data_IF_015984174057
#
_entry.id   IF_015984174057
#
_cell.length_a   1.000
_cell.length_b   1.000
_cell.length_c   1.000
_cell.angle_alpha   90.00
_cell.angle_beta   90.00
_cell.angle_gamma   90.00
#
_symmetry.space_group_name_H-M   'P 1'
#
loop_
_entity.id
_entity.type
_entity.pdbx_description
1 polymer ?
#
# COMPACT_ATOMS: atom_id res chain seq x y z
N UNK A 1 22.60 -6.80 10.46
CA UNK A 1 21.81 -6.43 11.86
C UNK A 1 20.99 -7.12 11.49
N UNK A 2 20.06 -7.79 12.87
CA UNK A 2 18.99 -8.05 13.01
C UNK A 2 18.08 -6.58 13.26
N UNK A 3 16.62 -7.25 12.22
CA UNK A 3 15.94 -5.88 12.23
C UNK A 3 15.07 -6.05 13.81
N UNK A 4 15.00 -5.27 14.27
CA UNK A 4 13.95 -5.03 15.51
C UNK A 4 12.73 -4.30 14.95
N UNK A 5 11.94 -5.16 14.86
CA UNK A 5 10.30 -5.11 14.47
C UNK A 5 9.87 -3.94 15.97
N UNK A 6 10.37 -4.33 17.09
CA UNK A 6 9.52 -3.79 18.35
C UNK A 6 9.88 -2.29 18.09
N UNK A 7 11.60 -2.13 17.76
CA UNK A 7 12.03 -0.60 17.88
C UNK A 7 11.40 0.28 16.91
N UNK A 8 11.34 -0.33 15.49
CA UNK A 8 10.53 0.49 14.27
C UNK A 8 8.95 0.41 14.60
N UNK A 9 7.65 -0.30 15.55
CA UNK A 9 6.70 -0.06 16.01
C UNK A 9 6.85 1.38 16.72
N UNK A 10 7.64 1.35 17.83
CA UNK A 10 7.43 2.58 18.62
C UNK A 10 8.39 3.72 17.75
N UNK A 11 8.86 3.69 17.28
CA UNK A 11 9.79 4.82 16.47
C UNK A 11 8.32 5.38 15.76
N UNK A 12 7.92 4.20 15.18
CA UNK A 12 6.35 4.40 14.13
C UNK A 12 5.41 5.67 15.04
N UNK A 13 4.97 4.24 16.02
CA UNK A 13 4.08 5.59 16.90
C UNK A 13 4.60 6.67 17.64
N UNK A 14 6.18 6.54 17.83
CA UNK A 14 6.74 8.28 18.17
C UNK A 14 6.52 9.36 17.39
N UNK A 15 6.59 9.42 16.02
CA UNK A 15 6.25 9.77 14.55
C UNK A 15 5.09 10.62 14.45
N UNK A 16 3.96 9.30 14.64
CA UNK A 16 2.40 9.87 14.83
C UNK A 16 1.78 10.71 15.67
N UNK A 17 2.50 10.91 17.17
CA UNK A 17 2.41 11.24 17.77
C UNK A 17 3.37 12.52 17.86
N UNK A 18 4.46 12.89 17.09
CA UNK A 18 4.92 14.27 17.19
C UNK A 18 4.79 15.19 15.75
N UNK A 19 3.84 14.34 14.92
CA UNK A 19 3.28 15.15 13.81
C UNK A 19 2.12 14.69 13.89
N UNK A 20 1.14 15.04 14.65
CA UNK A 20 0.14 14.87 15.00
C UNK A 20 -1.04 15.99 14.13
N UNK A 21 -0.55 17.61 14.05
CA UNK A 21 -1.23 18.40 12.86
C UNK A 21 -1.52 17.21 11.47
N UNK A 22 -0.46 16.80 10.83
CA UNK A 22 -0.21 16.49 9.54
C UNK A 22 -1.14 15.32 9.64
N UNK A 23 -0.24 14.22 10.57
CA UNK A 23 -1.61 12.94 10.74
C UNK A 23 -3.05 13.16 10.65
N UNK A 24 -3.63 14.17 11.34
CA UNK A 24 -4.90 14.31 11.49
C UNK A 24 -5.42 14.70 10.07
N UNK A 25 -4.65 15.72 9.52
CA UNK A 25 -5.11 16.06 8.11
C UNK A 25 -5.21 14.40 7.25
N UNK A 26 -4.50 13.92 7.12
CA UNK A 26 -4.09 13.14 6.10
C UNK A 26 -5.45 11.56 6.48
N UNK A 27 -5.71 11.91 7.94
CA UNK A 27 -6.56 10.71 8.40
C UNK A 27 -7.75 11.47 8.44
N UNK A 28 -8.18 12.64 7.98
CA UNK A 28 -9.53 13.18 7.80
C UNK A 28 -9.55 12.88 6.20
N UNK A 29 -8.48 13.20 5.36
CA UNK A 29 -8.79 12.84 4.24
C UNK A 29 -9.11 11.27 3.47
N UNK A 30 -8.29 10.58 4.47
CA UNK A 30 -8.10 8.83 4.26
C UNK A 30 -10.04 8.55 5.03
N UNK A 31 -10.43 8.89 5.70
CA UNK A 31 -11.86 9.01 6.10
C UNK A 31 -12.92 9.45 5.02
N UNK A 32 -12.61 10.61 4.26
CA UNK A 32 -14.11 11.07 3.34
C UNK A 32 -13.47 10.38 2.28
N UNK A 33 -12.34 9.61 1.76
CA UNK A 33 -12.21 9.11 0.82
C UNK A 33 -12.88 7.68 0.85
N UNK A 34 -12.52 6.98 1.63
CA UNK A 34 -13.14 5.73 2.50
C UNK A 34 -15.02 5.85 2.05
N UNK A 35 -15.32 6.83 3.15
CA UNK A 35 -16.95 7.03 2.95
C UNK A 35 -17.51 7.22 1.54
N UNK A 36 -16.59 8.47 0.82
CA UNK A 36 -17.48 8.62 -0.27
C UNK A 36 -17.07 7.49 -1.84
N UNK A 37 -16.04 6.89 -1.55
CA UNK A 37 -15.96 5.26 -2.61
C UNK A 37 -16.99 4.48 -1.87
N UNK A 38 -16.82 4.60 -0.49
CA UNK A 38 -18.31 2.98 0.01
C UNK A 38 -19.71 3.33 -0.27
N UNK A 39 -19.95 4.96 -0.36
CA UNK A 39 -21.25 5.16 -0.67
C UNK A 39 -21.68 5.06 -2.28
N UNK A 40 -20.51 5.38 -3.13
CA UNK A 40 -20.58 5.06 -4.59
C UNK A 40 -20.73 4.26 -5.01
N UNK A 41 -20.09 2.89 -4.34
CA UNK A 41 -20.10 1.28 -4.40
C UNK A 41 -21.71 1.16 -4.24
N UNK A 42 -22.23 1.54 -3.11
CA UNK A 42 -23.53 0.76 -2.52
C UNK A 42 -24.39 1.27 -3.09
N UNK A 43 -24.57 2.47 -4.20
CA UNK A 43 -25.28 3.10 -4.93
C UNK A 43 -25.31 2.24 -6.10
N UNK A 44 -24.68 1.27 -6.62
CA UNK A 44 -24.47 0.35 -7.85
C UNK A 44 -25.41 -0.68 -7.98
N UNK A 45 -26.42 -0.83 -8.46
CA UNK A 45 -26.87 -2.57 -8.51
C UNK A 45 -25.92 -3.03 -9.39
N UNK A 46 -25.50 -4.11 -8.70
CA UNK A 46 -24.54 -5.04 -9.56
C UNK A 46 -25.29 -6.43 -10.32
N UNK A 47 -26.33 -6.56 -10.82
CA UNK A 47 -27.15 -6.98 -11.41
C UNK A 47 -27.35 -6.54 -12.53
N UNK A 48 -27.12 -5.51 -13.26
CA UNK A 48 -27.24 -5.10 -14.28
C UNK A 48 -25.80 -4.86 -15.23
N UNK A 49 -26.01 -5.06 -16.42
CA UNK A 49 -24.30 -5.25 -17.50
C UNK A 49 -23.69 -3.71 -17.14
N UNK A 50 -24.71 -2.56 -17.07
CA UNK A 50 -24.05 -1.14 -16.64
C UNK A 50 -23.92 -0.95 -15.55
N UNK A 51 -24.11 -1.72 -14.38
CA UNK A 51 -23.78 -2.08 -13.19
C UNK A 51 -22.62 -2.46 -12.72
N UNK A 52 -22.54 -3.33 -13.48
CA UNK A 52 -20.96 -4.24 -13.56
C UNK A 52 -20.04 -3.09 -13.82
N UNK A 53 -20.17 -2.56 -15.17
CA UNK A 53 -19.22 -1.44 -15.34
C UNK A 53 -18.68 -0.42 -14.67
N UNK A 54 -19.96 -0.17 -14.21
CA UNK A 54 -19.97 1.09 -13.09
C UNK A 54 -19.02 0.83 -11.77
N UNK A 55 -19.39 -0.10 -11.52
CA UNK A 55 -18.91 -1.03 -9.91
C UNK A 55 -16.97 -0.86 -10.45
N UNK A 56 -17.02 -1.52 -11.46
CA UNK A 56 -15.51 -1.76 -12.53
C UNK A 56 -14.92 0.05 -12.30
N UNK A 57 -15.30 0.66 -13.11
CA UNK A 57 -14.91 2.36 -12.93
C UNK A 57 -15.00 2.85 -11.43
N UNK A 58 -15.75 2.78 -10.89
CA UNK A 58 -15.72 3.31 -9.74
C UNK A 58 -14.50 2.78 -8.14
N UNK A 59 -14.57 1.41 -8.23
CA UNK A 59 -13.06 0.62 -7.87
C UNK A 59 -11.82 1.21 -8.37
N UNK A 60 -11.71 1.33 -9.48
CA UNK A 60 -10.55 2.04 -10.40
C UNK A 60 -10.15 3.48 -10.13
N UNK A 61 -11.41 4.03 -10.22
CA UNK A 61 -10.88 5.30 -9.83
C UNK A 61 -10.82 5.59 -8.31
N UNK A 62 -11.63 4.97 -7.19
CA UNK A 62 -11.59 4.59 -6.10
C UNK A 62 -9.88 4.28 -5.53
N UNK A 63 -9.74 3.41 -6.66
CA UNK A 63 -7.80 2.94 -6.41
C UNK A 63 -7.06 3.55 -6.44
N UNK A 64 -6.65 4.75 -7.30
CA UNK A 64 -5.50 5.45 -7.92
C UNK A 64 -6.20 7.15 -6.93
N UNK A 65 -7.28 7.36 -6.40
CA UNK A 65 -7.41 8.33 -5.88
C UNK A 65 -6.76 7.95 -4.10
N UNK A 66 -6.67 7.03 -3.81
CA UNK A 66 -5.72 6.02 -2.76
C UNK A 66 -4.50 6.26 -3.21
N UNK A 67 -4.25 5.51 -3.42
CA UNK A 67 -2.90 5.67 -4.13
C UNK A 67 -2.22 6.81 -4.30
N UNK A 68 -3.13 8.24 -4.62
CA UNK A 68 -2.70 8.84 -4.60
C UNK A 68 -2.23 10.14 -2.89
N UNK A 69 -3.42 9.56 -2.10
CA UNK A 69 -3.37 10.60 -1.03
C UNK A 69 -2.54 9.62 0.09
N UNK A 70 -2.49 8.57 -0.31
CA UNK A 70 -1.35 7.50 0.18
C UNK A 70 0.71 7.73 -0.10
N UNK A 71 0.71 8.46 -1.61
CA UNK A 71 1.77 8.66 -1.74
C UNK A 71 1.92 10.17 -1.20
N UNK A 72 0.74 10.86 -1.63
CA UNK A 72 0.89 12.02 -0.94
C UNK A 72 1.27 12.67 0.67
N UNK A 73 0.84 11.46 1.47
CA UNK A 73 1.55 11.15 2.48
C UNK A 73 2.81 10.95 3.16
N UNK A 74 3.19 9.58 2.17
CA UNK A 74 4.55 9.28 1.95
C UNK A 74 5.15 10.47 1.42
N UNK A 75 5.04 11.25 0.81
CA UNK A 75 5.81 12.73 0.31
C UNK A 75 6.05 13.36 1.42
N UNK A 76 5.00 13.58 2.31
CA UNK A 76 5.37 14.43 3.61
C UNK A 76 5.71 14.24 4.47
N UNK A 77 5.75 12.68 4.53
CA UNK A 77 6.78 11.89 5.73
C UNK A 77 8.53 12.32 5.49
N UNK A 78 8.68 11.98 4.16
CA UNK A 78 10.02 11.66 3.16
C UNK A 78 10.56 13.15 3.68
N UNK A 79 9.86 14.76 3.09
CA UNK A 79 10.40 15.76 3.15
C UNK A 79 10.63 16.10 5.18
N UNK A 80 9.55 16.08 6.02
CA UNK A 80 9.57 15.65 7.67
C UNK A 80 11.13 14.82 7.93
N UNK A 81 11.13 13.88 7.58
CA UNK A 81 12.13 13.22 7.75
C UNK A 81 13.75 14.09 7.42
N UNK A 82 13.45 14.52 6.19
CA UNK A 82 15.16 14.83 5.45
C UNK A 82 14.78 16.15 5.74
N UNK A 83 14.23 16.62 6.73
CA UNK A 83 14.21 17.98 7.25
C UNK A 83 14.24 19.43 6.44
N UNK A 84 13.74 19.34 5.11
CA UNK A 84 12.88 19.94 4.26
C UNK A 84 11.80 20.92 4.78
N UNK A 85 11.51 21.55 3.92
CA UNK A 85 10.24 22.56 3.67
C UNK A 85 9.09 21.63 3.37
N UNK A 86 8.24 21.00 4.08
CA UNK A 86 7.32 20.21 4.09
C UNK A 86 6.05 21.15 3.63
N UNK A 87 5.84 21.86 2.38
CA UNK A 87 4.66 22.42 2.20
C UNK A 87 4.17 21.16 1.16
N UNK A 88 2.96 21.11 1.48
CA UNK A 88 1.46 20.48 1.11
C UNK A 88 1.25 20.02 -0.08
N UNK A 89 1.64 21.60 -0.79
CA UNK A 89 1.52 21.69 -2.66
C UNK A 89 2.92 20.91 -3.10
N UNK A 90 3.77 20.94 -2.92
CA UNK A 90 5.05 20.73 -2.99
C UNK A 90 5.32 19.21 -2.76
N UNK A 91 4.53 18.77 -2.06
CA UNK A 91 3.80 16.85 -1.51
C UNK A 91 3.19 16.67 -2.89
N UNK A 92 2.61 17.28 -2.64
CA UNK A 92 1.45 16.65 -3.48
C UNK A 92 1.63 16.58 -5.11
N UNK A 93 2.38 18.01 -5.74
CA UNK A 93 2.94 17.70 -7.18
C UNK A 93 4.16 16.84 -6.91
N UNK A 94 4.79 16.44 -5.89
CA UNK A 94 5.60 14.70 -6.21
C UNK A 94 5.02 13.34 -5.94
N UNK A 95 3.72 13.77 -5.09
CA UNK A 95 3.03 12.42 -5.20
C UNK A 95 2.63 12.08 -6.74
N UNK A 96 1.74 13.08 -7.10
CA UNK A 96 0.93 13.20 -8.71
C UNK A 96 2.43 13.07 -9.58
N UNK A 97 3.35 13.42 -9.74
CA UNK A 97 4.33 12.78 -10.54
C UNK A 97 4.74 11.51 -10.43
N UNK A 98 4.53 10.97 -9.27
CA UNK A 98 4.86 9.55 -8.93
C UNK A 98 4.07 8.46 -9.46
N UNK A 99 2.74 8.94 -8.87
CA UNK A 99 1.50 8.32 -9.04
C UNK A 99 1.55 7.28 -10.06
N UNK A 100 1.54 7.75 -11.48
CA UNK A 100 1.70 6.45 -12.56
C UNK A 100 2.76 5.37 -12.17
N UNK A 101 3.94 5.43 -12.35
CA UNK A 101 5.07 4.43 -11.91
C UNK A 101 4.61 3.80 -10.63
N UNK A 102 4.25 3.73 -9.43
CA UNK A 102 3.69 3.28 -8.12
C UNK A 102 2.44 2.60 -8.70
N UNK A 103 1.56 2.99 -9.16
CA UNK A 103 0.74 2.33 -9.93
C UNK A 103 0.77 0.73 -10.28
N UNK A 104 1.75 1.30 -11.69
CA UNK A 104 2.52 0.31 -12.41
C UNK A 104 2.95 -0.67 -11.82
N UNK A 105 4.09 -0.29 -11.35
CA UNK A 105 4.48 -1.19 -10.12
C UNK A 105 3.72 -2.22 -9.31
N UNK A 106 2.83 -1.57 -8.18
CA UNK A 106 1.98 -2.44 -7.81
C UNK A 106 0.88 -3.07 -8.37
N UNK A 107 0.48 -2.89 -9.97
CA UNK A 107 0.17 -3.64 -11.08
C UNK A 107 0.57 -5.15 -11.43
N UNK A 108 2.02 -4.73 -11.18
CA UNK A 108 2.90 -6.24 -11.78
C UNK A 108 3.10 -6.59 -10.74
N UNK A 109 3.34 -6.50 -9.36
CA UNK A 109 3.56 -7.13 -8.44
C UNK A 109 2.49 -7.97 -7.90
N UNK A 110 1.05 -7.14 -8.47
CA UNK A 110 -0.10 -8.33 -7.78
C UNK A 110 -1.07 -8.72 -8.97
N UNK A 111 -0.28 -8.91 -10.33
CA UNK A 111 -0.50 -9.62 -11.48
C UNK A 111 -1.08 -10.83 -11.08
N UNK A 112 0.12 -12.04 -10.50
CA UNK A 112 -0.30 -13.13 -10.36
C UNK A 112 -1.33 -13.80 -9.67
N UNK A 113 -1.67 -12.51 -8.82
CA UNK A 113 -3.28 -12.83 -7.66
C UNK A 113 -4.58 -12.66 -8.45
N UNK A 114 -4.29 -11.84 -9.54
CA UNK A 114 -5.42 -10.98 -10.54
C UNK A 114 -5.59 -12.65 -11.43
N UNK A 115 -4.93 -12.91 -11.71
CA UNK A 115 -4.63 -14.48 -13.00
C UNK A 115 -5.51 -15.51 -12.13
N UNK A 116 -5.28 -15.48 -10.49
CA UNK A 116 -5.14 -16.43 -9.66
C UNK A 116 -7.12 -16.31 -9.63
N UNK A 117 -7.66 -15.13 -9.44
CA UNK A 117 -8.62 -14.90 -8.93
C UNK A 117 -9.57 -15.02 -10.59
N UNK A 118 -8.94 -14.45 -11.47
CA UNK A 118 -9.83 -14.93 -12.94
C UNK A 118 -9.65 -16.37 -13.26
N UNK A 119 -9.07 -16.90 -12.83
CA UNK A 119 -9.06 -18.17 -13.03
C UNK A 119 -9.81 -19.53 -12.31
N UNK A 120 -10.42 -19.07 -10.87
CA UNK A 120 -11.09 -19.31 -10.01
C UNK A 120 -12.11 -18.90 -10.42
N UNK A 121 -12.85 -17.78 -11.18
CA UNK A 121 -14.07 -17.44 -11.54
C UNK A 121 -14.35 -17.80 -12.87
N UNK A 122 -13.93 -18.41 -13.91
CA UNK A 122 -13.28 -18.58 -15.16
C UNK A 122 -13.92 -20.78 -15.04
N UNK A 123 -12.99 -21.05 -13.95
CA UNK A 123 -13.39 -22.61 -14.13
C UNK A 123 -14.11 -23.19 -12.90
N UNK A 124 -14.83 -22.02 -12.04
CA UNK A 124 -15.74 -22.49 -10.89
C UNK A 124 -15.08 -23.26 -9.64
N UNK A 125 -13.82 -23.59 -9.77
CA UNK A 125 -12.59 -23.49 -8.68
C UNK A 125 -11.49 -23.67 -9.29
N UNK A 126 -10.85 -24.07 -7.78
CA UNK A 126 -9.47 -24.15 -8.00
C UNK A 126 -8.53 -24.75 -8.67
N UNK A 127 -8.16 -24.05 -9.87
CA UNK A 127 -7.41 -25.12 -11.35
C UNK A 127 -5.89 -25.23 -10.41
N UNK A 128 -5.22 -25.74 -10.97
CA UNK A 128 -3.53 -25.73 -11.13
C UNK A 128 -2.90 -24.62 -11.33
N UNK A 129 -3.60 -23.91 -12.69
CA UNK A 129 -3.16 -22.96 -12.75
C UNK A 129 -3.22 -21.74 -11.61
N UNK A 130 -3.96 -21.45 -11.06
CA UNK A 130 -4.37 -20.83 -10.10
C UNK A 130 -3.49 -20.69 -8.61
N UNK A 131 -3.33 -22.28 -8.16
CA UNK A 131 -2.25 -22.19 -7.98
C UNK A 131 -0.80 -22.35 -7.82
N UNK A 132 -0.29 -22.81 -8.93
CA UNK A 132 0.96 -22.20 -9.28
C UNK A 132 1.16 -20.46 -9.21
N UNK A 133 -0.26 -20.06 -10.10
CA UNK A 133 -0.21 -18.77 -9.79
C UNK A 133 -0.33 -17.71 -8.22
N UNK A 134 -0.89 -18.05 -7.51
CA UNK A 134 -0.66 -17.97 -5.69
C UNK A 134 0.60 -18.15 -5.31
N UNK A 135 1.37 -18.86 -5.60
CA UNK A 135 2.66 -19.59 -5.15
C UNK A 135 3.95 -18.70 -5.80
N UNK A 136 3.40 -18.34 -6.98
CA UNK A 136 4.66 -17.23 -7.72
C UNK A 136 4.41 -16.09 -7.12
N UNK A 137 3.02 -15.77 -7.06
CA UNK A 137 2.57 -14.34 -6.62
C UNK A 137 3.01 -13.97 -5.34
N UNK A 138 2.84 -15.07 -4.17
CA UNK A 138 3.50 -14.60 -2.63
C UNK A 138 4.63 -14.97 -2.81
N UNK A 139 5.88 -15.21 -3.53
CA UNK A 139 7.01 -15.49 -3.81
C UNK A 139 7.26 -14.08 -4.03
N UNK A 140 7.07 -13.50 -5.33
CA UNK A 140 7.40 -12.24 -6.44
C UNK A 140 6.98 -10.98 -5.36
N UNK A 141 5.94 -11.11 -4.67
CA UNK A 141 5.07 -10.09 -3.36
C UNK A 141 6.22 -9.47 -2.27
N UNK A 142 6.20 -10.84 -1.88
CA UNK A 142 8.02 -10.74 -0.37
C UNK A 142 8.55 -10.18 -0.83
N UNK A 143 9.06 -10.50 -1.96
CA UNK A 143 10.77 -10.17 -2.56
C UNK A 143 10.28 -8.38 -2.58
N UNK A 144 9.35 -8.19 -4.02
CA UNK A 144 9.28 -6.85 -4.60
C UNK A 144 8.10 -5.82 -3.88
N UNK A 145 7.58 -6.42 -2.53
CA UNK A 145 6.63 -5.53 -2.04
C UNK A 145 7.21 -3.72 -1.56
N UNK A 146 8.62 -3.81 -1.39
CA UNK A 146 9.29 -2.46 -1.02
C UNK A 146 9.64 -1.85 -2.27
N UNK A 147 9.23 -2.26 -3.85
CA UNK A 147 9.82 -1.81 -4.79
C UNK A 147 9.24 -0.79 -5.22
N UNK A 148 7.26 -0.33 -4.94
CA UNK A 148 7.00 1.04 -5.14
C UNK A 148 7.36 1.97 -4.11
N UNK A 149 7.68 1.71 -3.21
CA UNK A 149 8.27 2.45 -2.15
C UNK A 149 9.51 3.44 -2.40
N UNK A 150 10.38 2.16 -2.99
CA UNK A 150 11.83 2.56 -2.99
C UNK A 150 12.31 3.36 -4.82
N UNK A 151 11.00 3.11 -5.32
CA UNK A 151 10.80 4.04 -6.67
C UNK A 151 10.49 5.60 -6.46
N UNK A 152 9.40 6.43 -4.95
CA UNK A 152 9.43 7.16 -4.78
C UNK A 152 10.28 7.51 -3.45
N UNK A 153 11.37 7.00 -3.28
CA UNK A 153 12.08 7.51 -2.10
C UNK A 153 13.48 7.69 -2.07
N UNK A 154 13.88 6.93 -3.22
CA UNK A 154 15.00 7.12 -4.15
C UNK A 154 15.42 7.96 -5.32
N UNK A 155 13.98 8.48 -6.05
CA UNK A 155 13.84 9.28 -7.22
C UNK A 155 14.47 7.95 -8.57
N UNK A 156 14.52 7.02 -8.11
CA UNK A 156 15.41 5.39 -9.15
C UNK A 156 13.88 5.59 -10.18
N UNK A 157 14.71 5.35 -11.01
CA UNK A 157 13.93 4.45 -12.28
C UNK A 157 13.06 3.38 -12.04
N UNK A 158 11.96 3.00 -13.09
CA UNK A 158 11.83 1.30 -12.72
C UNK A 158 12.03 0.13 -12.38
N UNK A 159 13.23 0.25 -13.72
CA UNK A 159 14.00 -1.11 -12.86
C UNK A 159 15.24 -1.01 -12.19
N UNK A 160 15.68 0.24 -11.73
CA UNK A 160 16.48 0.58 -10.75
C UNK A 160 16.09 0.13 -9.35
N UNK A 161 14.75 0.77 -9.07
CA UNK A 161 13.80 0.21 -7.83
C UNK A 161 13.62 -1.24 -8.19
N UNK A 162 13.41 -2.03 -9.00
CA UNK A 162 13.18 -3.25 -9.06
C UNK A 162 14.41 -4.20 -8.36
N UNK A 163 15.69 -4.11 -9.02
CA UNK A 163 16.84 -4.37 -8.62
C UNK A 163 17.37 -4.24 -7.62
N UNK A 164 17.34 -3.21 -6.79
CA UNK A 164 17.28 -2.53 -5.54
C UNK A 164 17.12 -3.26 -4.34
N UNK A 165 15.93 -3.52 -4.91
CA UNK A 165 14.81 -4.25 -3.80
C UNK A 165 14.90 -5.90 -4.02
N UNK A 166 15.02 -6.03 -5.38
CA UNK A 166 15.59 -7.44 -5.13
C UNK A 166 16.76 -8.13 -4.79
N UNK A 167 17.66 -7.34 -4.81
CA UNK A 167 19.42 -7.52 -4.75
C UNK A 167 19.57 -7.12 -2.87
N UNK A 168 18.51 -6.82 -2.16
CA UNK A 168 18.64 -6.24 -0.56
C UNK A 168 17.96 -7.47 0.16
N UNK A 169 16.71 -7.70 -1.31
CA UNK A 169 16.11 -9.10 -0.37
C UNK A 169 16.31 -10.80 -0.44
N UNK A 170 18.17 -11.02 -1.37
CA UNK A 170 18.53 -12.50 -1.12
C UNK A 170 18.76 -12.64 -0.30
N UNK A 171 19.41 -12.08 0.99
CA UNK A 171 19.70 -12.50 1.99
C UNK A 171 18.81 -12.45 3.23
N UNK A 172 17.78 -11.67 3.32
CA UNK A 172 17.11 -11.60 4.20
C UNK A 172 15.27 -11.59 3.62
N UNK A 173 15.26 -12.63 3.69
CA UNK A 173 13.70 -13.18 3.34
C UNK A 173 13.03 -13.04 4.09
N UNK A 174 13.72 -13.49 5.69
CA UNK A 174 12.80 -13.45 7.00
C UNK A 174 12.18 -12.24 7.39
N UNK A 175 12.85 -10.98 7.45
CA UNK A 175 12.26 -9.84 7.77
C UNK A 175 11.49 -9.11 6.50
N UNK A 176 11.90 -10.15 5.73
CA UNK A 176 10.66 -9.43 4.67
C UNK A 176 9.20 -10.33 4.43
N UNK A 177 9.26 -11.41 4.78
CA UNK A 177 8.34 -12.23 4.96
C UNK A 177 7.32 -11.50 6.41
N UNK A 178 7.82 -10.90 7.22
CA UNK A 178 7.36 -10.62 9.10
C UNK A 178 7.12 -9.33 8.19
N UNK A 179 7.37 -8.28 7.71
CA UNK A 179 6.95 -7.18 7.07
C UNK A 179 5.75 -7.17 6.42
N UNK A 180 5.82 -8.50 5.17
CA UNK A 180 4.45 -8.48 4.81
C UNK A 180 3.10 -8.88 5.26
N UNK A 181 3.65 -9.83 6.40
CA UNK A 181 2.66 -10.42 7.10
C UNK A 181 1.66 -9.09 8.17
N UNK A 182 2.79 -8.17 8.36
CA UNK A 182 2.41 -7.23 9.26
C UNK A 182 1.76 -6.17 8.40
N UNK A 183 1.88 -5.65 7.00
CA UNK A 183 1.11 -4.33 6.74
C UNK A 183 0.61 -4.38 5.63
N UNK A 184 0.41 -6.03 4.82
CA UNK A 184 -0.23 -5.98 3.96
C UNK A 184 -1.44 -7.65 4.54
N UNK A 185 -0.70 -8.13 5.25
CA UNK A 185 -1.79 -9.55 5.55
C UNK A 185 -2.68 -9.31 6.92
N UNK A 186 -2.10 -8.45 7.45
CA UNK A 186 -2.70 -8.34 8.96
C UNK A 186 -4.29 -7.16 9.00
N UNK A 187 -3.68 -6.11 8.15
CA UNK A 187 -4.27 -5.33 7.47
C UNK A 187 -5.78 -5.61 6.90
N UNK A 188 -5.52 -6.70 6.10
CA UNK A 188 -6.45 -7.37 5.32
C UNK A 188 -7.43 -7.99 6.12
N UNK A 189 -6.90 -8.92 7.18
CA UNK A 189 -7.55 -9.96 8.50
C UNK A 189 -8.85 -8.85 8.36
N UNK A 190 -8.11 -7.51 9.48
CA UNK A 190 -9.21 -6.68 9.71
C UNK A 190 -10.04 -6.22 9.16
N UNK A 191 -9.98 -5.71 8.19
CA UNK A 191 -10.31 -4.66 7.02
C UNK A 191 -11.70 -6.00 6.59
N UNK A 192 -11.69 -7.35 6.75
CA UNK A 192 -12.47 -8.40 6.28
C UNK A 192 -13.63 -8.65 7.63
N UNK A 193 -13.12 -8.18 8.67
CA UNK A 193 -13.73 -8.47 9.79
C UNK A 193 -14.34 -6.96 9.96
N UNK A 194 -13.57 -5.85 10.24
CA UNK A 194 -14.63 -4.81 9.98
C UNK A 194 -15.93 -4.54 9.09
N UNK A 195 -15.80 -4.99 7.73
CA UNK A 195 -16.84 -5.29 6.87
C UNK A 195 -18.74 -5.57 7.45
N UNK A 196 -17.89 -6.67 8.62
CA UNK A 196 -19.55 -7.15 8.53
C UNK A 196 -20.40 -5.76 9.98
N UNK A 197 -19.32 -5.44 10.58
CA UNK A 197 -20.05 -4.08 11.31
C UNK A 197 -20.64 -3.31 10.44
N UNK A 198 -20.07 -3.01 9.16
CA UNK A 198 -20.57 -1.20 8.76
C UNK A 198 -21.67 -1.30 7.78
N UNK A 199 -22.74 -2.26 8.43
CA UNK A 199 -24.06 -2.34 8.08
C UNK A 199 -24.69 -1.09 8.41
N UNK A 200 -24.69 -0.40 9.10
CA UNK A 200 -24.99 0.62 9.37
C UNK A 200 -24.45 2.28 9.30
N UNK A 201 -24.94 3.21 9.09
CA UNK A 201 -24.23 4.49 9.20
C UNK A 201 -23.13 4.86 10.13
N UNK A 202 -23.50 4.44 11.60
CA UNK A 202 -22.62 4.79 12.40
C UNK A 202 -20.84 3.98 12.29
N UNK A 203 -21.58 2.38 11.91
CA UNK A 203 -20.59 1.53 11.89
C UNK A 203 -19.58 1.51 10.66
N UNK A 204 -20.02 2.02 9.63
CA UNK A 204 -19.74 2.99 8.32
C UNK A 204 -18.71 3.95 9.00
N UNK A 205 -18.83 4.69 9.78
CA UNK A 205 -17.94 6.06 10.17
C UNK A 205 -16.54 5.41 10.99
N UNK A 206 -17.47 4.34 12.06
CA UNK A 206 -16.26 3.62 12.95
C UNK A 206 -14.89 2.95 11.82
N UNK A 207 -15.70 2.32 11.16
CA UNK A 207 -14.71 0.97 10.09
C UNK A 207 -13.86 1.78 9.50
N UNK A 208 -14.17 3.01 8.58
CA UNK A 208 -13.73 4.19 7.71
C UNK A 208 -12.60 4.94 9.00
N UNK A 209 -12.71 5.13 10.00
CA UNK A 209 -11.99 5.71 10.85
C UNK A 209 -10.52 4.70 11.19
N UNK A 210 -10.69 3.93 11.68
CA UNK A 210 -10.02 2.73 11.77
C UNK A 210 -9.48 2.06 10.61
N UNK A 211 -9.96 1.94 9.62
CA UNK A 211 -9.33 1.78 8.09
C UNK A 211 -8.14 2.71 7.94
N UNK A 212 -8.54 3.63 8.10
CA UNK A 212 -7.36 4.80 7.63
C UNK A 212 -6.52 5.57 8.71
N UNK A 213 -6.63 4.94 10.31
CA UNK A 213 -6.12 5.00 11.15
C UNK A 213 -4.68 3.91 10.59
N UNK A 214 -4.99 2.52 10.13
CA UNK A 214 -4.32 1.51 10.44
C UNK A 214 -3.47 1.99 8.91
N UNK A 215 -4.11 2.50 7.67
CA UNK A 215 -3.12 2.78 6.45
C UNK A 215 -2.13 4.03 6.63
N UNK A 216 -2.27 4.58 7.79
CA UNK A 216 -1.42 5.84 8.22
C UNK A 216 0.11 5.29 9.12
N UNK A 217 -0.43 3.91 10.06
CA UNK A 217 0.28 3.40 10.44
C UNK A 217 1.44 2.86 9.88
N UNK A 218 0.42 1.90 8.98
CA UNK A 218 1.15 1.27 8.22
C UNK A 218 2.23 2.03 7.23
N UNK A 219 1.59 2.63 6.66
CA UNK A 219 2.69 3.75 5.75
C UNK A 219 4.08 4.27 6.76
N UNK A 220 3.81 4.78 7.87
CA UNK A 220 5.04 5.09 8.80
C UNK A 220 5.69 4.68 8.93
N UNK A 221 5.28 2.65 9.25
CA UNK A 221 6.06 2.06 9.56
C UNK A 221 6.87 1.51 8.08
N UNK A 222 6.18 1.19 7.33
CA UNK A 222 6.60 0.60 5.93
C UNK A 222 7.90 1.78 5.17
N UNK A 223 7.81 3.23 5.72
CA UNK A 223 8.97 3.90 5.59
C UNK A 223 10.30 4.23 5.98
N UNK A 224 9.61 3.49 7.58
CA UNK A 224 10.94 3.51 8.58
C UNK A 224 11.55 2.00 8.21
N UNK A 225 11.06 1.27 8.32
CA UNK A 225 11.66 -0.51 7.88
C UNK A 225 12.38 0.04 6.65
N UNK A 226 11.51 0.60 5.26
CA UNK A 226 12.51 0.84 4.20
C UNK A 226 13.83 1.49 4.35
N UNK A 227 14.27 2.28 5.16
CA UNK A 227 15.16 3.26 5.44
C UNK A 227 16.57 2.09 6.24
N UNK A 228 15.63 1.49 7.43
CA UNK A 228 16.44 0.24 7.78
C UNK A 228 17.01 -0.88 6.69
N UNK A 229 16.21 -1.29 6.01
CA UNK A 229 16.12 -2.40 5.29
C UNK A 229 16.95 -2.06 3.91
N UNK A 230 16.99 -1.13 3.27
CA UNK A 230 17.83 -0.77 2.10
C UNK A 230 19.13 -0.30 2.28
N UNK A 231 20.15 -1.08 2.01
CA UNK A 231 21.56 -0.71 1.47
C UNK A 231 21.81 0.38 0.43
N UNK A 232 21.74 1.33 0.09
CA UNK A 232 21.46 2.47 -0.92
C UNK A 232 22.87 1.91 -1.82
N UNK A 233 24.11 1.73 -1.10
CA UNK A 233 25.40 1.17 -1.70
C UNK A 233 25.65 -0.03 -2.59
N UNK A 234 24.40 -0.86 -2.64
CA UNK A 234 24.41 -2.23 -3.07
C UNK A 234 24.39 -2.15 -4.77
N UNK A 235 23.65 -1.06 -5.19
CA UNK A 235 24.31 -0.73 -6.42
C UNK A 235 25.39 -0.45 -7.11
N UNK A 236 25.93 0.09 -6.41
CA UNK A 236 27.69 0.42 -7.00
C UNK A 236 28.18 -0.62 -7.05
N UNK A 237 28.03 -2.05 -6.12
CA UNK A 237 29.14 -2.88 -5.95
C UNK A 237 28.74 -3.94 -7.47
N UNK A 238 27.75 -3.35 -8.05
CA UNK A 238 27.53 -4.22 -9.02
C UNK A 238 27.67 -3.29 -10.35
N UNK A 239 27.88 -2.00 -10.28
CA UNK A 239 28.52 -0.96 -11.38
C UNK A 239 29.80 -1.63 -11.93
#
# INVERSE_FOLDING_TARGET
MPVNFAKIFQDSWNFILNQKQMVLFFLALLVIDNLLFRSLLNSVDMQTDQGGRTFVFFTLAGQIVNSLLILWFLSMITFISNQQAAQLTTALSYAVKKTPVFLLLNFIIVLPFSLAAASYVANGGGSLLALLSVIIGCYLFIRLCLAPYSYVLENSSFSAALKLVWLNGIKRVLPLFLFTLLVYLLPLVITLQLAKIASSLPGSIIVAVISAAISIFTLVFTYRFYQLFIDKNILRKFQ
#
